data_IF_796406047278
#
_entry.id   IF_796406047278
#
_cell.length_a   1.000
_cell.length_b   1.000
_cell.length_c   1.000
_cell.angle_alpha   90.00
_cell.angle_beta   90.00
_cell.angle_gamma   90.00
#
_symmetry.space_group_name_H-M   'P 1'
#
loop_
_entity.id
_entity.type
_entity.pdbx_description
1 polymer ?
#
# COMPACT_ATOMS: atom_id res chain seq x y z
N UNK A 1 3.83 25.05 5.39
CA UNK A 1 1.87 24.52 4.70
C UNK A 1 2.23 23.35 5.69
N UNK A 2 0.15 23.25 5.80
CA UNK A 2 -0.31 22.32 6.41
C UNK A 2 -1.06 21.30 6.28
N UNK A 3 -1.21 21.28 5.26
CA UNK A 3 -2.87 20.92 4.52
C UNK A 3 -2.49 19.63 3.24
N UNK A 4 -1.89 18.68 3.48
CA UNK A 4 -2.51 17.64 2.41
C UNK A 4 -3.20 15.97 3.53
N UNK A 5 -3.36 16.17 4.79
CA UNK A 5 -3.06 14.62 5.22
C UNK A 5 -4.05 14.27 5.66
N UNK A 6 -5.41 14.77 6.10
CA UNK A 6 -6.70 13.74 5.87
C UNK A 6 -7.69 12.97 4.97
N UNK A 7 -6.93 13.74 3.89
CA UNK A 7 -8.14 13.56 2.58
C UNK A 7 -7.23 12.11 2.11
N UNK A 8 -5.91 12.27 1.49
CA UNK A 8 -5.14 10.88 0.93
C UNK A 8 -5.56 9.94 1.77
N UNK A 9 -5.24 9.86 2.92
CA UNK A 9 -5.38 8.62 3.96
C UNK A 9 -6.84 7.69 3.89
N UNK A 10 -8.15 8.81 3.71
CA UNK A 10 -9.39 8.79 3.50
C UNK A 10 -9.48 7.89 2.58
N UNK A 11 -8.64 8.92 1.11
CA UNK A 11 -9.16 8.24 -0.15
C UNK A 11 -8.49 6.88 -0.55
N UNK A 12 -7.62 6.42 0.46
CA UNK A 12 -6.58 5.22 0.37
C UNK A 12 -7.91 4.54 1.05
N UNK A 13 -7.96 4.74 2.17
CA UNK A 13 -9.02 3.57 3.16
C UNK A 13 -10.59 3.31 2.20
N UNK A 14 -11.18 4.17 1.64
CA UNK A 14 -12.39 4.28 0.91
C UNK A 14 -12.24 3.71 -0.77
N UNK A 15 -11.00 3.96 -1.15
CA UNK A 15 -10.40 3.36 -2.90
C UNK A 15 -10.20 2.22 -2.83
N UNK A 16 -9.99 1.83 -1.41
CA UNK A 16 -8.89 0.20 -1.72
C UNK A 16 -9.85 -0.58 -1.02
N UNK A 17 -9.49 -0.20 1.02
CA UNK A 17 -9.86 -1.15 2.04
C UNK A 17 -12.04 -1.49 2.28
N UNK A 18 -12.49 -0.47 1.31
CA UNK A 18 -13.72 -0.78 1.25
C UNK A 18 -14.42 -1.81 0.56
N UNK A 19 -13.45 -2.22 -0.05
CA UNK A 19 -14.24 -3.33 -1.07
C UNK A 19 -13.84 -4.55 -0.83
N UNK A 20 -14.67 -5.59 -0.92
CA UNK A 20 -14.84 -6.89 -0.42
C UNK A 20 -14.18 -7.65 -1.30
N UNK A 21 -13.13 -8.26 -1.22
CA UNK A 21 -12.16 -9.01 -1.81
C UNK A 21 -12.27 -10.32 -1.14
N UNK A 22 -12.18 -11.26 -2.65
CA UNK A 22 -12.56 -12.60 -2.39
C UNK A 22 -11.55 -13.70 -2.24
N UNK A 23 -10.34 -13.45 -2.72
CA UNK A 23 -9.39 -13.90 -2.99
C UNK A 23 -7.92 -13.15 -3.07
N UNK A 24 -6.72 -13.54 -2.50
CA UNK A 24 -5.69 -12.97 -2.13
C UNK A 24 -5.28 -12.06 -3.86
N UNK A 25 -4.99 -13.06 -4.85
CA UNK A 25 -4.22 -12.18 -5.76
C UNK A 25 -6.06 -11.20 -6.25
N UNK A 26 -6.75 -10.79 -6.07
CA UNK A 26 -7.83 -10.22 -6.23
C UNK A 26 -7.52 -8.59 -5.58
N UNK A 27 -7.48 -8.96 -4.26
CA UNK A 27 -6.88 -7.92 -3.30
C UNK A 27 -5.14 -7.20 -3.66
N UNK A 28 -4.40 -7.93 -3.98
CA UNK A 28 -2.81 -7.33 -4.22
C UNK A 28 -3.11 -6.50 -5.73
N UNK A 29 -3.42 -7.33 -6.96
CA UNK A 29 -4.05 -6.76 -7.96
C UNK A 29 -4.22 -5.03 -7.75
N UNK A 30 -5.55 -5.26 -7.21
CA UNK A 30 -5.88 -3.33 -7.25
C UNK A 30 -5.28 -2.77 -5.97
N UNK A 31 -4.86 -2.93 -5.37
CA UNK A 31 -3.91 -2.29 -4.17
C UNK A 31 -2.36 -2.10 -4.87
N UNK A 32 -1.97 -2.84 -5.92
CA UNK A 32 -0.82 -2.66 -6.23
C UNK A 32 -0.97 -1.65 -7.33
N UNK A 33 -2.17 -1.68 -8.33
CA UNK A 33 -2.56 -0.54 -9.46
C UNK A 33 -3.37 0.59 -8.86
N UNK A 34 -4.37 0.35 -7.97
CA UNK A 34 -4.54 1.97 -7.32
C UNK A 34 -3.06 2.93 -6.74
N UNK A 35 -2.50 2.20 -6.21
CA UNK A 35 -0.46 3.14 -5.47
C UNK A 35 -0.39 3.08 -6.66
N UNK A 36 0.19 2.45 -7.92
CA UNK A 36 0.92 3.05 -9.14
C UNK A 36 0.30 4.35 -9.43
N UNK A 37 -1.06 3.78 -10.04
CA UNK A 37 -2.19 4.85 -10.32
C UNK A 37 -1.85 6.44 -9.67
N UNK A 38 -2.23 6.38 -8.54
CA UNK A 38 -2.03 7.27 -7.69
C UNK A 38 -0.71 8.31 -7.52
N UNK A 39 0.82 7.09 -7.46
CA UNK A 39 2.37 7.73 -7.71
C UNK A 39 2.57 8.16 -9.14
N UNK A 40 1.86 7.84 -9.93
CA UNK A 40 2.14 8.32 -11.34
C UNK A 40 1.22 9.60 -11.21
N UNK A 41 -0.26 9.78 -11.34
CA UNK A 41 -1.05 11.03 -11.15
C UNK A 41 -0.65 12.18 -10.46
N UNK A 42 -0.02 11.83 -9.28
CA UNK A 42 0.50 12.39 -8.09
C UNK A 42 1.67 12.84 -7.75
N UNK A 43 2.72 12.23 -8.82
CA UNK A 43 4.02 12.55 -8.70
C UNK A 43 4.38 13.75 -7.42
N UNK A 44 4.15 14.63 -7.53
CA UNK A 44 4.75 15.83 -7.07
C UNK A 44 3.95 15.81 -5.36
N UNK A 45 3.01 15.40 -5.00
CA UNK A 45 2.37 14.94 -3.86
C UNK A 45 2.89 13.79 -3.21
N UNK A 46 2.91 12.41 -3.84
CA UNK A 46 3.46 11.43 -3.50
C UNK A 46 5.20 11.90 -2.98
N UNK A 47 5.57 12.37 -3.70
CA UNK A 47 7.15 12.76 -3.14
C UNK A 47 7.37 13.45 -1.63
N UNK A 48 6.10 14.64 -1.84
CA UNK A 48 6.13 15.33 -0.73
C UNK A 48 5.70 14.86 0.91
N UNK A 49 4.80 13.47 0.58
CA UNK A 49 4.43 12.65 1.58
C UNK A 49 5.58 12.10 2.08
N UNK A 50 6.26 11.22 1.05
CA UNK A 50 7.51 10.57 1.77
C UNK A 50 8.42 11.08 2.21
N UNK A 51 8.58 12.93 1.96
CA UNK A 51 9.85 13.48 2.25
C UNK A 51 8.82 13.92 3.88
N UNK A 52 7.73 14.04 3.95
CA UNK A 52 7.36 14.46 5.68
C UNK A 52 7.31 13.05 6.39
N UNK A 53 6.76 11.82 6.11
CA UNK A 53 7.18 10.61 6.78
C UNK A 53 8.93 10.75 7.36
N UNK A 54 9.31 10.69 6.73
CA UNK A 54 10.88 10.75 7.23
C UNK A 54 11.01 11.67 7.93
N UNK A 55 11.04 13.10 7.69
CA UNK A 55 11.68 14.24 8.38
C UNK A 55 10.43 14.51 9.71
N UNK A 56 9.26 14.16 9.81
CA UNK A 56 8.57 14.80 10.38
C UNK A 56 7.35 13.94 12.06
N UNK A 57 7.95 13.91 12.75
CA UNK A 57 7.56 12.87 14.26
C UNK A 57 6.01 12.81 14.13
N UNK A 58 5.42 14.12 14.36
CA UNK A 58 3.91 14.30 14.53
C UNK A 58 3.39 13.19 13.55
N UNK A 59 3.72 13.71 11.78
CA UNK A 59 2.91 13.14 11.01
C UNK A 59 3.06 11.29 11.13
N UNK A 60 4.01 10.84 11.31
CA UNK A 60 4.07 9.23 12.23
C UNK A 60 2.92 8.87 12.82
N UNK A 61 2.98 9.93 14.18
CA UNK A 61 1.71 9.77 15.14
C UNK A 61 0.00 9.97 14.50
N UNK A 62 0.05 10.64 13.38
CA UNK A 62 -1.01 10.63 12.82
C UNK A 62 -0.93 9.46 11.70
N UNK A 63 -0.53 9.32 11.14
CA UNK A 63 -0.34 7.98 10.36
C UNK A 63 -0.91 6.54 11.08
N UNK A 64 -0.13 6.70 12.11
CA UNK A 64 -0.49 5.48 13.07
C UNK A 64 -1.77 5.38 13.77
N UNK A 65 -1.90 6.83 14.19
CA UNK A 65 -3.86 6.88 14.59
C UNK A 65 -4.88 6.31 13.58
N UNK A 66 -4.57 7.22 12.41
CA UNK A 66 -5.46 6.96 11.23
C UNK A 66 -5.31 5.62 10.46
N UNK A 67 -4.43 4.81 10.85
CA UNK A 67 -4.22 3.02 10.14
C UNK A 67 -4.65 2.74 11.65
N UNK A 68 -4.60 2.91 12.45
CA UNK A 68 -5.13 2.00 13.27
C UNK A 68 -7.04 2.02 13.48
N UNK A 69 -7.55 3.32 13.21
CA UNK A 69 -8.64 3.82 13.62
C UNK A 69 -9.52 3.12 12.33
N UNK A 70 -8.72 3.26 10.92
CA UNK A 70 -9.89 2.56 9.82
C UNK A 70 -9.07 1.48 9.14
N UNK A 71 -7.33 1.27 8.80
CA UNK A 71 -7.25 0.31 8.36
C UNK A 71 -7.25 -1.12 8.78
N UNK A 72 -6.57 -1.13 9.94
CA UNK A 72 -6.34 -1.78 11.16
C UNK A 72 -7.64 -2.65 11.45
N UNK A 73 -8.95 -2.97 11.21
CA UNK A 73 -9.99 -3.40 11.27
C UNK A 73 -9.82 -4.15 10.20
N UNK A 74 -10.14 -3.46 8.81
CA UNK A 74 -10.29 -4.05 7.59
C UNK A 74 -9.15 -5.06 7.54
N UNK A 75 -8.09 -4.94 7.53
CA UNK A 75 -6.84 -5.88 7.25
C UNK A 75 -6.88 -7.01 7.70
N UNK A 76 -7.19 -7.23 9.26
CA UNK A 76 -7.38 -7.91 10.42
C UNK A 76 -9.02 -8.89 10.02
N UNK A 77 -9.69 -8.21 8.95
CA UNK A 77 -11.16 -9.55 8.93
C UNK A 77 -10.29 -9.89 7.13
N UNK A 78 -9.29 -9.09 6.80
CA UNK A 78 -9.06 -9.57 5.30
C UNK A 78 -8.29 -10.66 5.57
N UNK A 79 -7.38 -10.66 6.42
CA UNK A 79 -6.12 -11.62 6.37
C UNK A 79 -6.98 -12.69 7.31
N UNK A 80 -7.62 -12.80 7.90
CA UNK A 80 -8.74 -13.75 8.73
C UNK A 80 -9.45 -14.72 7.77
N UNK A 81 -9.72 -13.92 6.96
CA UNK A 81 -10.92 -14.44 5.64
C UNK A 81 -9.86 -15.28 4.73
N UNK A 82 -8.88 -14.72 4.28
CA UNK A 82 -7.47 -15.46 3.40
C UNK A 82 -7.29 -16.70 4.41
N UNK A 83 -6.71 -16.57 5.34
CA UNK A 83 -6.46 -17.88 6.34
C UNK A 83 -7.57 -19.40 6.12
N UNK A 84 -9.27 -18.33 6.85
CA UNK A 84 -9.72 -19.39 7.09
C UNK A 84 -10.11 -20.39 5.72
N UNK A 85 -9.30 -19.66 4.43
CA UNK A 85 -9.99 -20.24 2.58
C UNK A 85 -8.82 -20.73 2.63
N UNK A 86 -7.23 -20.91 3.32
CA UNK A 86 -6.02 -21.62 2.81
C UNK A 86 -5.45 -20.75 2.08
N UNK A 87 -6.04 -19.15 1.82
CA UNK A 87 -5.43 -18.61 0.92
C UNK A 87 -4.00 -17.61 0.85
N UNK A 88 -3.72 -17.89 2.20
CA UNK A 88 -2.62 -17.95 2.46
C UNK A 88 -1.51 -18.18 3.60
N UNK A 89 -0.25 -18.10 4.46
CA UNK A 89 0.05 -19.03 5.61
C UNK A 89 -0.40 -18.55 6.46
N UNK A 90 0.20 -18.60 7.28
CA UNK A 90 -0.21 -18.67 9.22
C UNK A 90 0.48 -17.41 9.59
N UNK A 91 0.21 -16.46 9.11
CA UNK A 91 0.54 -14.94 9.50
C UNK A 91 -0.17 -13.82 9.94
N UNK A 92 0.21 -12.91 11.36
CA UNK A 92 -0.18 -11.78 11.85
C UNK A 92 -0.41 -10.74 10.61
N UNK A 93 -1.60 -10.31 10.88
CA UNK A 93 -2.45 -9.25 10.14
C UNK A 93 -1.30 -8.16 9.72
N UNK A 94 -0.61 -7.80 10.91
CA UNK A 94 0.39 -6.22 10.89
C UNK A 94 1.30 -7.11 9.57
N UNK A 95 2.35 -8.00 9.77
CA UNK A 95 2.91 -8.72 9.31
C UNK A 95 2.25 -8.70 7.71
N UNK A 96 1.45 -9.29 7.53
CA UNK A 96 0.68 -9.51 6.08
C UNK A 96 0.67 -7.85 5.50
N UNK A 97 0.15 -7.70 6.28
CA UNK A 97 0.06 -5.47 5.79
C UNK A 97 1.54 -5.13 5.70
N UNK A 98 2.33 -5.15 6.71
CA UNK A 98 3.94 -4.80 6.20
C UNK A 98 4.44 -5.58 4.74
N UNK A 99 4.34 -7.07 4.83
CA UNK A 99 5.21 -7.39 3.44
C UNK A 99 3.95 -6.78 2.30
N UNK A 100 3.28 -6.11 2.08
CA UNK A 100 2.17 -5.61 0.86
C UNK A 100 2.71 -4.13 0.74
N UNK A 101 2.86 -3.33 1.62
CA UNK A 101 3.02 -2.08 1.43
C UNK A 101 5.10 -2.27 1.13
N UNK A 102 5.45 -3.19 2.20
CA UNK A 102 7.10 -2.81 1.46
C UNK A 102 7.11 -3.20 -0.11
N UNK A 103 6.70 -3.94 -0.32
CA UNK A 103 6.84 -4.47 -1.77
C UNK A 103 6.09 -3.27 -2.88
N UNK A 104 5.42 -2.47 -2.37
CA UNK A 104 4.73 -1.33 -2.61
C UNK A 104 5.56 -0.25 -3.09
N UNK A 105 6.00 0.38 -1.87
CA UNK A 105 6.94 1.32 -1.55
C UNK A 105 8.06 1.04 -1.76
N UNK A 106 8.64 -0.51 -2.21
CA UNK A 106 10.00 -0.48 -2.68
C UNK A 106 10.18 -0.92 -3.90
N UNK A 107 8.94 -0.55 -4.67
CA UNK A 107 8.94 -0.36 -6.42
C UNK A 107 8.64 1.11 -6.55
N UNK A 108 7.89 1.66 -5.50
CA UNK A 108 7.03 3.22 -6.09
C UNK A 108 8.48 4.45 -5.84
N UNK A 109 9.01 4.28 -4.55
CA UNK A 109 10.01 5.55 -4.17
C UNK A 109 11.14 5.39 -5.41
N UNK A 110 12.24 4.09 -5.35
CA UNK A 110 13.20 4.00 -6.46
C UNK A 110 12.08 5.07 -7.85
N UNK A 111 11.18 4.42 -8.32
CA UNK A 111 10.48 4.55 -9.56
C UNK A 111 10.18 6.38 -9.75
N UNK A 112 9.35 6.44 -8.49
CA UNK A 112 9.19 8.75 -8.99
C UNK A 112 9.81 9.09 -7.84
N UNK A 113 10.82 8.68 -7.05
CA UNK A 113 11.38 9.83 -6.32
C UNK A 113 12.65 9.25 -6.15
N UNK A 114 13.76 8.91 -6.50
CA UNK A 114 14.95 8.46 -6.93
C UNK A 114 15.53 8.60 -7.97
N UNK A 115 14.86 7.65 -8.98
CA UNK A 115 15.04 7.22 -10.38
C UNK A 115 14.38 7.49 -11.29
N UNK A 116 13.09 8.98 -11.30
CA UNK A 116 12.18 9.03 -12.17
C UNK A 116 12.61 9.38 -13.52
N UNK A 117 13.85 9.92 -13.71
CA UNK A 117 14.60 10.22 -15.04
C UNK A 117 15.04 9.07 -16.05
N UNK A 118 14.79 7.70 -15.39
CA UNK A 118 15.08 7.03 -16.20
C UNK A 118 13.83 6.02 -16.68
N UNK A 119 14.22 5.26 -18.24
CA UNK A 119 13.57 4.82 -18.38
C UNK A 119 12.75 2.87 -17.91
N UNK A 120 11.56 2.82 -17.45
CA UNK A 120 10.92 1.78 -16.72
C UNK A 120 10.19 1.55 -17.52
N UNK A 121 10.09 0.04 -17.69
CA UNK A 121 8.55 -0.86 -18.48
C UNK A 121 7.89 -0.84 -17.07
N UNK A 122 7.29 0.22 -16.52
CA UNK A 122 6.48 -0.03 -15.51
C UNK A 122 4.94 -0.84 -15.48
N UNK A 123 4.44 -1.56 -16.42
CA UNK A 123 3.84 -2.76 -16.43
C UNK A 123 4.26 -4.06 -16.02
N UNK A 124 5.50 -3.99 -16.31
CA UNK A 124 6.55 -5.60 -16.15
C UNK A 124 6.71 -5.40 -14.43
N UNK A 125 7.02 -4.20 -14.12
CA UNK A 125 7.43 -3.69 -12.58
C UNK A 125 6.21 -4.10 -12.00
N UNK A 126 5.08 -4.00 -12.18
CA UNK A 126 3.79 -3.82 -11.64
C UNK A 126 3.48 -5.47 -10.77
N UNK A 127 3.70 -5.99 -12.29
CA UNK A 127 3.12 -7.66 -12.28
C UNK A 127 4.22 -8.43 -11.72
N UNK A 128 5.66 -7.77 -11.50
CA UNK A 128 6.57 -8.18 -10.21
C UNK A 128 6.13 -8.48 -9.08
N UNK A 129 5.65 -7.50 -8.74
CA UNK A 129 5.28 -6.37 -7.46
C UNK A 129 4.04 -7.12 -7.11
N UNK A 130 3.26 -7.53 -7.60
CA UNK A 130 2.09 -8.52 -7.71
C UNK A 130 2.41 -10.10 -7.19
N UNK A 131 3.62 -10.69 -8.44
CA UNK A 131 3.68 -11.84 -8.19
C UNK A 131 4.83 -11.99 -6.97
N UNK A 132 5.62 -11.41 -6.20
CA UNK A 132 6.12 -10.92 -5.26
C UNK A 132 5.87 -11.29 -4.31
N UNK A 133 4.14 -10.63 -3.66
CA UNK A 133 3.54 -10.55 -3.15
C UNK A 133 2.81 -11.53 -2.74
N UNK A 134 2.28 -12.12 -4.11
CA UNK A 134 1.77 -13.27 -3.53
C UNK A 134 2.17 -14.33 -3.19
N UNK A 135 3.43 -14.52 -3.89
CA UNK A 135 4.38 -15.54 -3.04
C UNK A 135 5.35 -15.77 -1.95
N UNK A 136 5.17 -14.54 -1.42
CA UNK A 136 5.83 -14.20 0.05
C UNK A 136 4.52 -14.51 1.04
N UNK A 137 3.17 -14.39 0.49
CA UNK A 137 1.92 -14.96 1.21
C UNK A 137 1.21 -16.17 1.27
N UNK A 138 1.50 -16.95 0.29
CA UNK A 138 0.95 -18.34 0.02
C UNK A 138 2.25 -19.82 0.37
#
# INVERSE_FOLDING_TARGET
MRFVKPIIIKEFISSVLDKDYTTLESFVEVIVRDRYEFAQNETPLFRIIIQEIISQDYIKEEIKEMFLLNAYPVITKLTKRLKDKNEIIDIDEITFFRIIITNILGFLIPRFVLFSDLQWNDEKEINMVIQNIIKSLT
#
